data_IF_861701590872
#
_entry.id   IF_861701590872
#
_cell.length_a   1.000
_cell.length_b   1.000
_cell.length_c   1.000
_cell.angle_alpha   90.00
_cell.angle_beta   90.00
_cell.angle_gamma   90.00
#
_symmetry.space_group_name_H-M   'P 1'
#
loop_
_entity.id
_entity.type
_entity.pdbx_description
1 polymer ?
#
# COMPACT_ATOMS: atom_id res chain seq x y z
N UNK A 1 1.75 19.59 3.26
CA UNK A 1 0.12 19.09 3.89
C UNK A 1 0.63 17.74 3.87
N UNK A 2 -0.20 18.00 5.02
CA UNK A 2 -0.34 16.15 5.78
C UNK A 2 -1.13 15.35 4.88
N UNK A 3 -0.81 14.43 4.33
CA UNK A 3 -1.11 13.17 3.66
C UNK A 3 -2.09 12.06 4.85
N UNK A 4 -2.11 12.01 5.66
CA UNK A 4 -2.79 11.35 6.78
C UNK A 4 -1.91 10.60 7.93
N UNK A 5 -3.24 10.72 8.73
CA UNK A 5 -2.33 10.38 10.40
C UNK A 5 -2.83 8.66 10.20
N UNK A 6 -1.63 8.44 11.23
CA UNK A 6 -0.96 7.06 11.31
C UNK A 6 -1.01 7.01 12.75
N UNK A 7 -1.52 5.97 13.35
CA UNK A 7 -0.75 5.36 14.73
C UNK A 7 -0.13 3.66 14.39
N UNK A 8 1.06 4.03 15.36
CA UNK A 8 1.81 2.60 15.08
C UNK A 8 1.94 2.51 16.54
N UNK A 9 1.64 0.83 16.94
CA UNK A 9 1.19 0.51 18.25
C UNK A 9 2.98 -0.59 18.37
N UNK A 10 3.42 0.10 19.02
CA UNK A 10 4.56 -1.25 18.75
C UNK A 10 5.74 -1.11 20.42
N UNK A 11 5.93 -2.00 20.90
CA UNK A 11 6.28 -2.06 22.38
C UNK A 11 8.41 -1.79 21.40
N UNK A 12 8.33 -2.02 20.66
CA UNK A 12 9.69 -1.91 20.22
C UNK A 12 10.08 -0.79 19.48
N UNK A 13 10.52 0.04 20.31
CA UNK A 13 10.99 1.25 20.12
C UNK A 13 11.80 2.00 18.99
N UNK A 14 12.88 0.77 19.15
CA UNK A 14 13.45 1.53 17.93
C UNK A 14 12.52 1.41 16.35
N UNK A 15 12.35 0.41 16.65
CA UNK A 15 11.21 -0.08 15.42
C UNK A 15 10.67 0.63 14.82
N UNK A 16 9.69 1.50 15.61
CA UNK A 16 8.49 2.04 15.56
C UNK A 16 9.03 3.30 15.34
N UNK A 17 9.63 3.56 15.46
CA UNK A 17 10.61 5.11 15.49
C UNK A 17 11.31 5.41 14.19
N UNK A 18 11.82 4.22 13.69
CA UNK A 18 12.72 3.97 12.31
C UNK A 18 11.52 4.11 11.25
N UNK A 19 10.37 3.62 11.36
CA UNK A 19 9.10 3.59 10.60
C UNK A 19 8.26 5.00 10.41
N UNK A 20 8.13 5.45 11.81
CA UNK A 20 7.84 7.05 12.17
C UNK A 20 8.70 8.17 10.96
N UNK A 21 9.82 7.83 10.92
CA UNK A 21 11.02 9.19 10.46
C UNK A 21 10.43 8.91 9.05
N UNK A 22 10.51 6.95 8.33
CA UNK A 22 10.04 7.23 7.12
C UNK A 22 9.18 7.81 6.55
N UNK A 23 7.99 7.69 7.41
CA UNK A 23 6.81 7.94 6.83
C UNK A 23 7.04 9.72 7.21
N UNK A 24 7.41 10.13 8.05
CA UNK A 24 7.11 11.17 8.32
C UNK A 24 7.93 12.47 7.26
N UNK A 25 8.98 11.64 6.87
CA UNK A 25 9.62 12.68 5.78
C UNK A 25 8.84 12.65 4.75
N UNK A 26 7.82 11.60 4.15
CA UNK A 26 7.10 12.15 3.35
C UNK A 26 5.32 12.60 3.51
N UNK A 27 5.32 13.61 4.53
CA UNK A 27 4.42 14.16 5.21
C UNK A 27 3.39 13.11 5.71
N UNK A 28 3.38 12.02 6.39
CA UNK A 28 2.53 11.87 7.10
C UNK A 28 2.38 12.13 8.42
N UNK A 29 1.25 12.44 9.23
CA UNK A 29 1.74 12.27 10.54
C UNK A 29 1.61 11.23 11.61
N UNK A 30 2.13 11.23 12.13
CA UNK A 30 3.04 9.60 12.66
C UNK A 30 2.37 10.12 14.60
N UNK A 31 1.58 9.08 15.10
CA UNK A 31 1.67 9.04 16.36
C UNK A 31 2.09 7.34 17.00
N UNK A 32 2.92 7.35 17.87
CA UNK A 32 3.49 6.22 18.67
C UNK A 32 2.82 5.81 19.77
N UNK A 33 2.71 4.72 19.62
CA UNK A 33 2.38 4.03 21.39
C UNK A 33 2.76 2.97 21.47
N UNK A 34 3.48 2.66 22.79
CA UNK A 34 3.99 1.99 23.62
C UNK A 34 3.54 0.04 23.88
N UNK A 35 2.32 0.54 24.30
CA UNK A 35 1.08 -0.76 24.49
C UNK A 35 -0.54 -0.54 24.65
N UNK A 36 -1.24 -1.43 24.73
CA UNK A 36 -2.53 -1.41 24.31
C UNK A 36 -3.13 0.09 25.56
N UNK A 37 -2.49 0.09 26.75
CA UNK A 37 -2.81 1.31 27.33
C UNK A 37 -2.85 2.24 26.48
N UNK A 38 -2.23 2.70 26.55
CA UNK A 38 -1.46 4.00 25.36
C UNK A 38 -2.30 4.21 24.36
N UNK A 39 -2.42 2.81 23.42
CA UNK A 39 -3.20 3.30 22.69
C UNK A 39 -4.69 3.71 22.55
N UNK A 40 -5.20 3.13 23.50
CA UNK A 40 -6.92 2.99 24.02
C UNK A 40 -6.77 4.85 24.91
N UNK A 41 -5.99 5.41 25.29
CA UNK A 41 -5.97 6.45 25.83
C UNK A 41 -5.84 7.67 23.91
N UNK A 42 -4.98 7.38 23.60
CA UNK A 42 -4.74 8.41 22.18
C UNK A 42 -5.97 7.95 21.14
N UNK A 43 -6.58 7.20 20.88
CA UNK A 43 -7.73 6.92 19.96
C UNK A 43 -9.31 7.30 20.69
N UNK A 44 -9.03 7.81 22.38
CA UNK A 44 -10.56 8.23 22.88
C UNK A 44 -10.14 10.03 22.23
N UNK A 45 -9.19 10.65 21.80
CA UNK A 45 -9.03 11.85 21.86
C UNK A 45 -8.60 12.25 20.07
N UNK A 46 -8.16 11.15 19.67
CA UNK A 46 -7.20 11.50 18.11
C UNK A 46 -8.65 10.00 16.87
N UNK A 47 -8.43 10.76 15.87
CA UNK A 47 -8.80 9.83 14.86
C UNK A 47 -7.67 9.81 14.01
N UNK A 48 -7.61 8.40 13.46
CA UNK A 48 -6.52 7.86 12.75
C UNK A 48 -6.74 7.34 11.58
N UNK A 49 -6.15 7.28 10.62
CA UNK A 49 -6.52 6.92 9.10
C UNK A 49 -6.33 5.34 8.53
N UNK A 50 -5.03 5.16 9.38
CA UNK A 50 -4.34 4.00 10.08
C UNK A 50 -3.83 3.72 10.63
N UNK A 51 -4.03 2.06 11.33
CA UNK A 51 -4.03 2.31 12.75
C UNK A 51 -2.57 0.94 12.44
N UNK A 52 -1.34 0.51 12.84
CA UNK A 52 -0.47 -0.52 12.50
C UNK A 52 -0.36 -0.85 14.19
N UNK A 53 -0.75 -2.09 14.35
CA UNK A 53 -0.56 -2.80 15.85
C UNK A 53 0.53 -4.00 15.71
N UNK A 54 1.09 -3.90 16.68
CA UNK A 54 2.17 -5.21 17.01
C UNK A 54 1.09 -6.27 17.43
N UNK A 55 1.36 -7.41 17.43
CA UNK A 55 0.58 -8.57 17.92
C UNK A 55 1.23 -8.91 19.26
N UNK A 56 2.90 -8.56 19.27
CA UNK A 56 3.10 -9.48 20.71
C UNK A 56 3.72 -7.95 21.32
N UNK A 57 2.72 -7.64 22.66
CA UNK A 57 3.23 -6.50 23.15
C UNK A 57 3.09 -7.07 24.42
N UNK A 58 3.77 -6.44 25.66
CA UNK A 58 3.68 -6.54 27.36
C UNK A 58 2.05 -6.17 27.80
N UNK A 59 1.87 -6.93 28.47
CA UNK A 59 0.63 -6.73 28.96
C UNK A 59 -0.55 -7.32 28.04
N UNK A 60 -1.71 -6.46 27.46
CA UNK A 60 -2.39 -7.21 26.68
C UNK A 60 -1.89 -7.13 24.85
N UNK A 61 -1.49 -8.14 24.63
CA UNK A 61 -1.43 -8.17 23.21
C UNK A 61 -2.38 -7.66 21.91
N UNK A 62 -2.30 -7.63 20.86
CA UNK A 62 -2.58 -6.96 19.64
C UNK A 62 -3.80 -7.42 19.32
N UNK A 63 -3.76 -9.13 19.49
CA UNK A 63 -5.14 -9.63 19.03
C UNK A 63 -6.04 -9.39 19.87
N UNK A 64 -5.94 -9.76 21.31
CA UNK A 64 -6.69 -9.22 22.59
C UNK A 64 -7.29 -7.69 22.44
N UNK A 65 -6.42 -7.03 21.69
CA UNK A 65 -7.01 -5.31 21.79
C UNK A 65 -7.18 -4.65 20.26
N UNK A 66 -7.57 -5.65 19.52
CA UNK A 66 -8.08 -6.03 17.90
C UNK A 66 -9.59 -6.49 18.47
N UNK A 67 -9.57 -7.27 18.69
CA UNK A 67 -11.15 -8.01 19.38
C UNK A 67 -11.61 -7.12 20.64
N UNK A 68 -11.11 -6.57 21.30
CA UNK A 68 -12.07 -5.62 22.24
C UNK A 68 -12.67 -4.42 21.73
N UNK A 69 -11.74 -3.88 20.27
CA UNK A 69 -12.66 -2.65 19.26
C UNK A 69 -13.43 -2.92 18.56
N UNK A 70 -12.93 -4.18 18.07
CA UNK A 70 -14.12 -4.39 17.16
C UNK A 70 -15.53 -5.12 17.86
N UNK A 71 -15.27 -5.45 19.01
CA UNK A 71 -16.63 -5.62 19.59
C UNK A 71 -17.23 -4.63 20.02
N UNK A 72 -16.63 -3.54 20.59
CA UNK A 72 -17.10 -2.08 20.83
C UNK A 72 -17.49 -1.22 20.04
N UNK A 73 -17.45 -1.77 18.60
CA UNK A 73 -17.78 -0.86 17.05
C UNK A 73 -16.64 0.46 16.90
N UNK A 74 -15.33 -0.40 16.96
CA UNK A 74 -14.44 0.67 16.68
C UNK A 74 -14.45 0.57 14.63
N UNK A 75 -13.98 1.63 14.60
CA UNK A 75 -14.44 1.88 12.77
C UNK A 75 -12.75 2.01 12.09
N UNK A 76 -11.76 3.07 13.11
CA UNK A 76 -10.49 3.55 12.59
C UNK A 76 -10.38 1.67 11.47
N UNK A 77 -9.28 1.94 10.73
CA UNK A 77 -8.88 0.56 9.92
C UNK A 77 -7.52 0.41 10.74
N UNK A 78 -7.38 -0.91 10.78
CA UNK A 78 -6.13 -2.29 11.83
C UNK A 78 -5.94 -2.85 11.01
N UNK A 79 -4.29 -2.65 10.69
CA UNK A 79 -3.45 -3.07 9.76
C UNK A 79 -2.31 -4.49 11.59
N UNK A 80 -2.58 -5.18 11.10
CA UNK A 80 -1.60 -6.14 12.35
C UNK A 80 -0.24 -6.37 11.94
N UNK A 81 0.90 -6.42 12.42
CA UNK A 81 2.29 -6.54 12.40
C UNK A 81 3.00 -7.52 13.39
N UNK A 82 3.47 -8.34 12.49
CA UNK A 82 4.30 -9.87 13.81
C UNK A 82 5.55 -10.10 13.22
N UNK A 83 6.64 -10.06 13.95
CA UNK A 83 7.65 -10.99 13.40
C UNK A 83 7.56 -12.17 13.45
N UNK A 84 6.52 -12.81 14.14
CA UNK A 84 6.37 -14.53 14.21
C UNK A 84 4.96 -14.54 13.60
N UNK A 85 4.80 -14.81 12.76
CA UNK A 85 2.91 -14.63 11.93
C UNK A 85 3.19 -16.26 11.72
N UNK A 86 2.31 -16.97 12.24
CA UNK A 86 2.19 -18.48 11.80
C UNK A 86 0.34 -18.03 11.23
N UNK A 87 -0.05 -19.09 10.39
CA UNK A 87 -1.22 -18.92 9.04
C UNK A 87 -2.59 -18.88 9.89
N UNK A 88 -2.80 -19.21 11.19
CA UNK A 88 -3.52 -19.64 12.14
C UNK A 88 -3.98 -18.02 12.51
N UNK A 89 -3.31 -16.84 12.88
CA UNK A 89 -2.84 -15.77 13.31
C UNK A 89 -3.12 -14.52 12.43
N UNK A 90 -2.44 -14.88 11.08
CA UNK A 90 -3.41 -14.02 10.20
C UNK A 90 -4.48 -14.39 9.60
N UNK A 91 -5.03 -15.25 9.77
CA UNK A 91 -6.81 -16.32 9.32
C UNK A 91 -7.45 -15.20 10.75
N UNK A 92 -7.26 -15.35 11.80
CA UNK A 92 -7.82 -14.93 12.92
C UNK A 92 -7.81 -13.65 13.00
N UNK A 93 -7.00 -12.68 13.23
CA UNK A 93 -6.98 -11.23 12.46
C UNK A 93 -7.88 -10.80 11.36
N UNK A 94 -7.55 -11.40 10.53
CA UNK A 94 -8.66 -10.69 9.05
C UNK A 94 -9.89 -11.19 9.62
N UNK A 95 -10.28 -12.60 10.62
CA UNK A 95 -12.36 -12.70 10.68
C UNK A 95 -12.36 -11.72 11.86
N UNK A 96 -11.22 -11.13 12.53
CA UNK A 96 -11.85 -9.82 13.68
C UNK A 96 -11.99 -8.98 13.19
N UNK A 97 -11.70 -8.46 12.37
CA UNK A 97 -11.88 -7.14 11.17
C UNK A 97 -10.58 -6.69 11.41
N UNK A 98 -9.27 -7.18 11.13
CA UNK A 98 -8.30 -6.28 10.43
C UNK A 98 -8.20 -6.44 8.94
N UNK A 99 -8.10 -4.97 8.87
CA UNK A 99 -7.57 -4.84 7.52
C UNK A 99 -6.87 -6.05 6.44
N UNK A 100 -5.28 -6.09 7.30
CA UNK A 100 -4.81 -6.96 6.73
C UNK A 100 -3.58 -7.38 8.00
N UNK A 101 -2.33 -8.47 7.12
CA UNK A 101 -1.66 -9.07 8.15
C UNK A 101 0.00 -8.35 7.88
N UNK A 102 0.86 -8.17 8.38
CA UNK A 102 1.93 -7.98 7.32
C UNK A 102 2.82 -8.51 8.46
N UNK A 103 4.25 -8.93 7.67
CA UNK A 103 5.35 -10.01 8.32
C UNK A 103 6.45 -8.82 8.89
N UNK A 104 7.10 -8.61 10.18
CA UNK A 104 8.10 -7.95 10.25
C UNK A 104 9.72 -8.88 9.58
N UNK A 105 10.46 -7.85 9.29
CA UNK A 105 10.74 -6.41 9.28
C UNK A 105 9.87 -5.85 7.69
N UNK A 106 9.54 -5.04 8.04
CA UNK A 106 8.99 -4.15 7.20
C UNK A 106 9.46 -3.79 6.37
N UNK A 107 10.44 -4.28 5.36
CA UNK A 107 11.38 -3.20 4.44
C UNK A 107 11.04 -2.14 3.76
N UNK A 108 9.91 -2.58 3.10
CA UNK A 108 9.07 -1.26 2.29
C UNK A 108 7.48 -0.86 3.04
N UNK A 109 7.86 0.04 3.79
CA UNK A 109 6.56 0.17 4.49
C UNK A 109 5.63 1.19 3.50
N UNK A 110 6.17 1.89 2.99
CA UNK A 110 5.46 3.29 1.93
C UNK A 110 4.76 2.74 0.88
N UNK A 111 4.92 1.72 0.30
CA UNK A 111 3.69 1.04 -0.75
C UNK A 111 3.09 0.53 -0.34
N UNK A 112 2.86 -0.13 0.82
CA UNK A 112 1.68 -1.05 1.64
C UNK A 112 1.00 0.42 2.61
N UNK A 113 1.43 1.11 3.23
CA UNK A 113 0.34 2.13 3.30
C UNK A 113 -0.29 3.15 2.66
N UNK A 114 0.46 3.63 1.44
CA UNK A 114 -0.50 3.68 0.34
C UNK A 114 -1.47 3.22 -0.17
N UNK A 115 -1.19 1.93 -0.17
CA UNK A 115 -2.27 0.75 -0.75
C UNK A 115 -3.16 0.53 0.57
N UNK A 116 -3.26 0.92 2.06
CA UNK A 116 -4.44 0.67 2.59
C UNK A 116 -5.14 2.63 2.74
N UNK A 117 -4.22 3.53 2.75
CA UNK A 117 -5.12 4.81 2.72
C UNK A 117 -5.66 4.80 0.86
N UNK A 118 -4.92 4.37 0.01
CA UNK A 118 -6.06 4.43 -1.21
C UNK A 118 -7.37 3.53 -1.39
N UNK A 119 -7.43 2.23 -0.69
CA UNK A 119 -8.53 1.56 -0.53
C UNK A 119 -9.75 2.19 0.05
N UNK A 120 -9.36 3.52 1.13
CA UNK A 120 -10.28 3.80 2.01
C UNK A 120 -10.45 5.77 1.38
N UNK A 121 -9.99 6.17 0.26
CA UNK A 121 -10.40 7.21 -0.36
C UNK A 121 -9.52 8.56 -0.02
N UNK A 122 -8.87 7.86 1.22
CA UNK A 122 -8.08 8.72 1.64
C UNK A 122 -6.77 9.51 0.97
N UNK A 123 -6.11 8.49 0.37
CA UNK A 123 -4.86 8.68 -0.35
C UNK A 123 -5.35 8.48 -2.26
N UNK A 124 -5.20 9.50 -2.59
CA UNK A 124 -5.19 9.48 -4.23
C UNK A 124 -4.06 9.26 -4.77
N UNK A 125 -3.61 8.06 -5.10
CA UNK A 125 -2.92 7.88 -6.23
C UNK A 125 -2.82 8.92 -7.34
N UNK A 126 -1.04 9.74 -7.46
CA UNK A 126 -1.05 10.93 -8.26
C UNK A 126 -1.00 9.73 -9.75
N UNK A 127 -2.63 9.61 -10.27
CA UNK A 127 -2.58 8.88 -11.60
C UNK A 127 -1.67 10.04 -12.85
N UNK A 128 -0.60 10.51 -13.36
CA UNK A 128 0.00 11.23 -14.91
C UNK A 128 -0.93 9.99 -15.59
N UNK A 129 -1.56 10.14 -16.56
CA UNK A 129 -2.30 9.92 -17.67
C UNK A 129 -2.37 8.43 -17.47
N UNK A 130 -3.02 8.33 -16.05
CA UNK A 130 -3.70 6.64 -16.16
C UNK A 130 -2.40 5.71 -15.68
N UNK A 131 -0.99 6.28 -15.30
CA UNK A 131 -0.12 5.43 -15.03
C UNK A 131 -0.34 5.48 -13.37
N UNK A 132 -0.13 4.31 -12.49
CA UNK A 132 -0.14 4.56 -11.01
C UNK A 132 1.38 4.33 -10.55
N UNK A 133 1.43 5.19 -9.81
CA UNK A 133 3.26 5.19 -9.49
C UNK A 133 3.37 4.48 -8.26
N UNK A 134 2.73 4.26 -7.37
CA UNK A 134 2.75 3.23 -6.45
C UNK A 134 3.09 1.60 -7.07
N UNK A 135 3.15 1.47 -7.97
CA UNK A 135 3.20 -0.04 -9.14
C UNK A 135 4.75 -0.20 -9.00
N UNK A 136 5.07 -1.22 -8.93
CA UNK A 136 6.54 -1.47 -9.18
C UNK A 136 7.41 -0.89 -10.75
N UNK A 137 8.50 -0.38 -10.86
CA UNK A 137 8.74 0.84 -12.22
C UNK A 137 7.89 -0.51 -13.38
N UNK A 138 8.86 -2.18 -13.30
CA UNK A 138 8.48 -3.00 -14.60
C UNK A 138 6.71 -2.72 -14.98
N UNK A 139 5.88 -2.61 -13.90
CA UNK A 139 4.51 -2.96 -13.94
C UNK A 139 4.09 -1.41 -14.68
N UNK A 140 4.66 -0.41 -14.09
CA UNK A 140 4.01 1.16 -14.17
C UNK A 140 4.55 1.59 -15.68
N UNK A 141 5.85 0.45 -16.14
CA UNK A 141 6.21 0.97 -17.39
C UNK A 141 5.76 -0.02 -18.46
N UNK A 142 5.12 -1.06 -18.07
CA UNK A 142 4.09 -1.72 -19.11
C UNK A 142 3.08 -1.65 -19.63
N UNK A 143 2.33 -0.64 -18.20
CA UNK A 143 1.30 0.15 -18.45
C UNK A 143 1.15 1.47 -19.34
N UNK A 144 2.09 2.06 -19.03
CA UNK A 144 3.29 3.25 -19.76
C UNK A 144 2.84 3.00 -21.36
N UNK A 145 3.59 1.82 -21.85
CA UNK A 145 4.14 1.20 -22.88
C UNK A 145 2.88 0.76 -23.58
N UNK A 146 1.79 -0.20 -23.01
CA UNK A 146 0.29 -0.44 -23.39
C UNK A 146 -0.69 0.88 -24.00
N UNK A 147 -0.29 1.82 -23.36
CA UNK A 147 -1.28 3.19 -23.27
C UNK A 147 -0.84 3.65 -24.96
N UNK A 148 0.89 3.41 -24.72
CA UNK A 148 1.34 4.47 -25.82
C UNK A 148 1.24 3.96 -27.04
N UNK A 149 1.29 2.71 -27.08
CA UNK A 149 1.29 2.03 -28.26
C UNK A 149 0.03 1.80 -28.80
N UNK A 150 -1.05 1.64 -27.78
CA UNK A 150 -2.96 1.59 -27.93
C UNK A 150 -2.91 2.96 -28.70
N UNK A 151 -2.63 3.92 -28.53
CA UNK A 151 -2.59 5.35 -28.93
C UNK A 151 -2.25 5.43 -30.09
N UNK A 152 -0.78 5.04 -30.57
CA UNK A 152 -0.48 5.20 -32.08
C UNK A 152 -0.86 4.67 -33.06
N UNK A 153 -1.29 2.72 -32.39
CA UNK A 153 -1.80 2.06 -33.45
C UNK A 153 -3.21 2.93 -33.92
N UNK A 154 -3.67 3.17 -33.20
CA UNK A 154 -5.42 4.08 -33.54
C UNK A 154 -5.71 4.76 -33.92
N UNK A 155 -4.45 5.76 -33.88
CA UNK A 155 -4.38 7.35 -34.83
C UNK A 155 -3.41 7.14 -36.25
N UNK A 156 -2.84 5.70 -36.27
CA UNK A 156 -2.12 5.29 -37.36
C UNK A 156 -2.81 4.43 -38.54
N UNK A 157 -4.29 3.93 -38.60
CA UNK A 157 -5.14 3.09 -38.42
C UNK A 157 -4.18 1.46 -38.36
N UNK A 158 -3.30 1.02 -37.68
CA UNK A 158 -2.66 0.01 -37.12
C UNK A 158 -1.56 -0.37 -37.89
N UNK A 159 -0.42 0.76 -39.03
CA UNK A 159 0.44 0.85 -39.28
C UNK A 159 1.31 0.59 -38.36
N UNK A 160 1.78 -0.71 -38.26
CA UNK A 160 3.30 -1.51 -37.23
C UNK A 160 4.59 -0.52 -37.85
N UNK A 161 4.67 0.02 -39.07
CA UNK A 161 5.61 -0.37 -39.63
C UNK A 161 6.01 1.77 -39.29
N UNK A 162 4.73 2.46 -39.26
CA UNK A 162 4.67 4.42 -39.09
C UNK A 162 4.63 3.99 -37.52
N UNK A 163 4.09 3.11 -36.35
CA UNK A 163 4.19 3.15 -35.11
C UNK A 163 5.81 2.71 -34.46
N UNK A 164 6.46 1.91 -35.31
CA UNK A 164 7.82 1.93 -35.23
C UNK A 164 8.78 2.90 -35.33
N UNK A 165 8.38 3.71 -36.48
CA UNK A 165 9.75 4.59 -36.63
C UNK A 165 9.06 6.19 -35.70
N UNK A 166 7.89 5.94 -35.11
CA UNK A 166 7.68 7.31 -34.02
C UNK A 166 7.97 6.70 -32.98
N UNK A 167 8.35 5.32 -32.31
CA UNK A 167 8.18 4.65 -30.83
C UNK A 167 10.34 4.89 -31.02
N UNK A 168 10.78 5.07 -32.23
CA UNK A 168 12.27 5.27 -31.86
C UNK A 168 12.63 3.12 -31.95
N UNK A 169 11.84 2.36 -32.36
CA UNK A 169 12.22 0.88 -32.52
C UNK A 169 11.77 0.38 -34.04
N UNK A 170 12.86 -0.75 -33.70
CA UNK A 170 12.35 -1.58 -34.98
C UNK A 170 11.07 -2.45 -35.26
N UNK A 171 10.64 -2.80 -36.11
CA UNK A 171 9.32 -3.67 -36.73
C UNK A 171 9.33 -4.43 -35.57
N UNK A 172 10.67 -5.52 -35.74
CA UNK A 172 10.46 -6.54 -34.54
C UNK A 172 10.37 -6.71 -33.61
N UNK A 173 10.98 -5.44 -32.88
CA UNK A 173 10.65 -5.15 -31.79
C UNK A 173 9.50 -4.97 -31.03
N UNK A 174 8.93 -4.17 -32.00
CA UNK A 174 7.82 -3.68 -31.57
C UNK A 174 6.65 -4.71 -31.38
N UNK A 175 7.22 -5.79 -32.70
CA UNK A 175 6.13 -6.61 -32.48
C UNK A 175 6.15 -7.87 -31.01
N UNK A 176 7.22 -7.82 -30.75
CA UNK A 176 7.77 -8.90 -29.52
C UNK A 176 7.39 -8.08 -28.56
N UNK A 177 6.89 -6.63 -28.45
CA UNK A 177 6.44 -5.22 -27.46
C UNK A 177 4.54 -5.69 -27.16
N UNK A 178 4.30 -5.86 -28.02
CA UNK A 178 3.06 -5.51 -28.69
C UNK A 178 2.24 -7.26 -28.47
N UNK A 179 3.11 -8.40 -28.52
CA UNK A 179 2.74 -9.52 -27.76
C UNK A 179 3.14 -9.74 -26.31
N UNK A 180 4.07 -9.13 -25.79
CA UNK A 180 4.13 -9.50 -24.38
C UNK A 180 3.07 -8.28 -23.42
N UNK A 181 2.96 -7.18 -23.68
CA UNK A 181 1.90 -6.46 -23.48
C UNK A 181 -0.10 -6.70 -23.58
N UNK A 182 0.25 -7.90 -24.81
CA UNK A 182 -1.40 -8.10 -24.80
C UNK A 182 -2.06 -7.62 -25.60
N UNK A 183 -1.14 -7.11 -26.66
CA UNK A 183 -2.00 -5.90 -27.20
C UNK A 183 -2.25 -6.93 -29.08
N UNK A 184 -3.35 -6.91 -29.01
CA UNK A 184 -4.06 -8.07 -30.41
C UNK A 184 -3.76 -6.97 -31.52
N UNK A 185 -3.41 -7.50 -32.54
CA UNK A 185 -3.76 -7.03 -34.07
C UNK A 185 -5.37 -7.54 -34.18
N UNK A 186 -6.00 -6.58 -34.20
CA UNK A 186 -7.09 -6.63 -35.14
C UNK A 186 -7.32 -5.40 -36.34
#
# INVERSE_FOLDING_TARGET
MIIGNILIIDDEKINSETIKDTLEDVNYSVTLAANATEAKAIVKTQTFDLIMMDVWMPGQDGMSLLEEWMNAGFSMPVVMMSGHAEHQDVIKAIKLGALDFLKKPLHDILPLVRKFLSKQGIYKSEKVSGIDFDLPLKSARNIFEAQYFKHHLSQNNNNIAKVADIAGLERTTLYRKLKDLGIDKK
#
